data_IF_184543099388
#
_entry.id   IF_184543099388
#
_cell.length_a   1.000
_cell.length_b   1.000
_cell.length_c   1.000
_cell.angle_alpha   90.00
_cell.angle_beta   90.00
_cell.angle_gamma   90.00
#
_symmetry.space_group_name_H-M   'P 1'
#
loop_
_entity.id
_entity.type
_entity.pdbx_description
1 polymer ?
#
# COMPACT_ATOMS: atom_id res chain seq x y z
N UNK A 1 11.41 -5.81 3.94
CA UNK A 1 10.26 -4.78 3.34
C UNK A 1 10.95 -3.56 4.01
N UNK A 2 10.80 -3.31 5.21
CA UNK A 2 10.95 -1.77 5.67
C UNK A 2 12.55 -0.82 5.11
N UNK A 3 13.18 -1.46 4.98
CA UNK A 3 14.71 -1.15 4.66
C UNK A 3 14.28 -0.37 3.18
N UNK A 4 13.91 -1.36 2.42
CA UNK A 4 13.80 -0.84 0.78
C UNK A 4 12.66 -0.08 0.74
N UNK A 5 11.38 0.29 1.67
CA UNK A 5 10.39 1.52 1.70
C UNK A 5 11.28 2.65 2.20
N UNK A 6 12.19 2.51 3.47
CA UNK A 6 13.39 3.66 3.29
C UNK A 6 13.80 4.25 2.70
N UNK A 7 14.59 3.12 1.84
CA UNK A 7 15.14 3.37 0.81
C UNK A 7 14.43 4.24 -0.32
N UNK A 8 13.60 4.38 -0.91
CA UNK A 8 12.10 4.69 -1.74
C UNK A 8 12.12 6.08 -0.96
N UNK A 9 11.95 5.90 -0.21
CA UNK A 9 11.58 7.38 0.63
C UNK A 9 12.90 8.22 0.69
N UNK A 10 13.89 7.57 0.93
CA UNK A 10 14.95 8.92 1.44
C UNK A 10 15.29 9.50 -0.27
N UNK A 11 15.28 8.66 -1.54
CA UNK A 11 15.47 8.82 -2.38
C UNK A 11 14.46 9.73 -2.98
N UNK A 12 13.31 9.70 -2.85
CA UNK A 12 12.19 10.48 -3.46
C UNK A 12 12.94 11.75 -2.35
N UNK A 13 13.26 12.08 -1.05
CA UNK A 13 13.34 13.02 -0.59
C UNK A 13 14.74 14.06 -1.01
N UNK A 14 15.41 13.41 -1.64
CA UNK A 14 16.99 13.59 -2.06
C UNK A 14 16.94 13.54 -3.60
N UNK A 15 15.63 13.62 -4.11
CA UNK A 15 15.34 13.78 -5.59
C UNK A 15 16.75 12.37 -6.80
N UNK A 16 16.99 11.66 -5.66
CA UNK A 16 17.74 10.33 -6.55
C UNK A 16 16.73 9.24 -7.05
N UNK A 17 17.47 8.68 -8.06
CA UNK A 17 16.96 7.47 -9.17
C UNK A 17 16.74 6.31 -8.46
N UNK A 18 15.65 5.43 -8.39
CA UNK A 18 15.37 4.78 -8.15
C UNK A 18 16.27 3.55 -8.95
N UNK A 19 16.59 2.63 -7.96
CA UNK A 19 17.15 1.08 -8.58
C UNK A 19 16.22 0.10 -9.20
N UNK A 20 16.78 -0.97 -9.70
CA UNK A 20 15.69 -1.99 -10.38
C UNK A 20 15.26 -2.52 -9.24
N UNK A 21 15.78 -3.05 -8.15
CA UNK A 21 15.31 -3.78 -7.32
C UNK A 21 14.18 -2.95 -6.41
N UNK A 22 14.06 -1.55 -5.83
CA UNK A 22 13.12 -1.02 -5.94
C UNK A 22 12.29 -0.44 -6.87
N UNK A 23 12.06 -0.32 -8.24
CA UNK A 23 11.21 -0.48 -9.39
C UNK A 23 10.41 -2.15 -9.55
N UNK A 24 11.29 -2.77 -9.24
CA UNK A 24 10.58 -4.22 -9.32
C UNK A 24 9.30 -4.15 -8.27
N UNK A 25 10.25 -4.17 -6.86
CA UNK A 25 8.93 -4.27 -5.78
C UNK A 25 8.26 -3.12 -5.73
N UNK A 26 7.57 -2.15 -6.86
CA UNK A 26 6.57 -1.73 -6.35
C UNK A 26 5.90 -1.75 -7.75
N UNK A 27 6.39 -2.79 -9.42
CA UNK A 27 5.46 -3.10 -9.57
C UNK A 27 4.94 -4.48 -9.60
N UNK A 28 5.61 -5.00 -8.22
CA UNK A 28 4.90 -6.04 -7.70
C UNK A 28 3.80 -6.47 -6.87
N UNK A 29 3.64 -5.22 -6.48
CA UNK A 29 2.19 -4.78 -5.19
C UNK A 29 1.08 -3.56 -6.34
N UNK A 30 -0.16 -4.19 -6.39
CA UNK A 30 -1.19 -2.80 -6.72
C UNK A 30 -1.12 -1.43 -6.01
N UNK A 31 -0.31 -1.61 -4.67
CA UNK A 31 -0.73 -0.49 -3.92
C UNK A 31 0.19 0.61 -4.38
N UNK A 32 -0.54 1.59 -4.71
CA UNK A 32 0.57 3.31 -5.10
C UNK A 32 1.81 3.01 -3.72
N UNK A 33 2.48 2.63 -3.34
CA UNK A 33 3.83 2.67 -2.83
C UNK A 33 4.32 4.10 -2.88
N UNK A 34 4.83 4.59 -3.60
CA UNK A 34 5.03 5.76 -4.22
C UNK A 34 4.46 6.93 -3.56
N UNK A 35 3.35 6.94 -4.37
CA UNK A 35 1.78 7.59 -3.60
C UNK A 35 2.19 7.78 -2.17
N UNK A 36 2.24 6.71 -1.30
CA UNK A 36 2.13 6.55 0.41
C UNK A 36 3.22 7.32 0.86
N UNK A 37 4.50 7.16 -0.25
CA UNK A 37 5.78 7.48 0.89
C UNK A 37 5.73 9.01 0.58
N UNK A 38 5.86 10.04 -0.62
CA UNK A 38 6.16 11.11 -0.88
C UNK A 38 4.95 12.06 -0.46
N UNK A 39 3.45 11.26 -0.26
CA UNK A 39 1.96 12.42 0.27
C UNK A 39 2.41 12.87 1.38
N UNK A 40 2.83 11.86 2.34
CA UNK A 40 2.97 12.55 3.74
C UNK A 40 3.92 13.00 3.98
N UNK A 41 5.12 13.34 3.37
CA UNK A 41 6.14 14.20 3.29
C UNK A 41 6.35 15.69 3.16
N UNK A 42 5.32 15.73 2.08
CA UNK A 42 5.28 16.81 1.41
C UNK A 42 4.02 17.70 2.43
N UNK A 43 3.97 16.84 2.89
CA UNK A 43 2.52 17.34 4.33
C UNK A 43 3.07 17.90 5.90
N UNK A 44 4.57 17.02 5.99
CA UNK A 44 5.16 17.32 7.07
C UNK A 44 4.91 16.43 8.28
N UNK A 45 3.78 15.11 7.80
CA UNK A 45 3.11 14.27 8.71
C UNK A 45 4.19 13.16 9.04
N UNK A 46 4.34 12.61 10.31
CA UNK A 46 5.25 11.96 10.69
C UNK A 46 5.43 10.30 9.87
N UNK A 47 6.21 9.97 9.75
CA UNK A 47 6.71 8.54 9.76
C UNK A 47 6.23 7.47 10.10
N UNK A 48 5.25 7.69 10.90
CA UNK A 48 4.14 6.44 11.37
C UNK A 48 3.30 5.90 10.58
N UNK A 49 3.01 6.06 9.52
CA UNK A 49 2.45 5.27 7.75
C UNK A 49 3.16 4.70 7.30
N UNK A 50 4.28 4.81 7.54
CA UNK A 50 5.49 3.76 6.88
C UNK A 50 5.36 2.18 7.17
N UNK A 51 5.73 2.11 8.88
CA UNK A 51 5.24 0.68 9.55
C UNK A 51 3.60 0.07 8.98
N UNK A 52 2.49 0.99 8.95
CA UNK A 52 1.46 0.19 8.21
C UNK A 52 1.07 0.17 7.09
N UNK A 53 2.07 0.90 6.26
CA UNK A 53 2.17 0.47 4.97
C UNK A 53 3.13 -0.24 4.58
N UNK A 54 4.13 -0.73 5.14
CA UNK A 54 4.99 -2.14 5.27
C UNK A 54 4.14 -3.42 5.82
N UNK A 55 3.50 -3.24 6.32
CA UNK A 55 2.63 -4.31 6.91
C UNK A 55 1.54 -5.09 5.68
N UNK A 56 0.96 -3.78 5.26
CA UNK A 56 0.20 -3.60 4.41
C UNK A 56 0.51 -4.15 2.71
N UNK A 57 1.61 -3.73 2.27
CA UNK A 57 2.23 -4.13 1.11
C UNK A 57 2.70 -5.57 1.85
N UNK A 58 3.40 -5.89 2.83
CA UNK A 58 3.70 -7.34 2.87
C UNK A 58 3.11 -7.98 2.79
N UNK A 59 1.49 -7.61 2.82
CA UNK A 59 0.21 -8.70 3.46
C UNK A 59 -0.35 -8.70 1.61
N UNK A 60 -0.19 -8.02 0.63
CA UNK A 60 -0.74 -7.97 -0.73
C UNK A 60 0.31 -8.90 -1.34
N UNK A 61 1.75 -8.90 -1.11
CA UNK A 61 2.70 -9.76 -2.01
C UNK A 61 2.25 -11.47 -1.48
N UNK A 62 2.27 -11.56 -0.29
CA UNK A 62 2.00 -12.43 0.51
C UNK A 62 0.51 -13.20 0.16
N UNK A 63 -0.08 -12.31 0.27
CA UNK A 63 -1.82 -12.91 -0.64
C UNK A 63 -1.57 -13.40 -1.87
N UNK A 64 -0.83 -12.43 -2.65
CA UNK A 64 -0.60 -12.74 -4.13
C UNK A 64 0.48 -14.03 -4.16
N UNK A 65 1.48 -14.05 -3.28
CA UNK A 65 2.63 -15.29 -3.42
C UNK A 65 1.57 -16.45 -2.82
N UNK A 66 0.58 -16.83 -2.43
CA UNK A 66 0.07 -17.75 -1.94
C UNK A 66 -1.26 -18.11 -2.49
N UNK A 67 -1.89 -17.24 -3.59
CA UNK A 67 -3.07 -17.33 -4.72
C UNK A 67 -2.02 -18.06 -5.47
N UNK A 68 -1.07 -17.62 -6.05
CA UNK A 68 -0.12 -18.54 -7.08
C UNK A 68 0.62 -19.70 -6.87
N UNK A 69 1.08 -20.23 -5.49
CA UNK A 69 1.32 -21.14 -4.95
C UNK A 69 0.13 -22.47 -5.03
N UNK A 70 -1.07 -21.68 -4.15
CA UNK A 70 -2.35 -22.65 -4.77
C UNK A 70 -2.86 -23.15 -6.17
N UNK A 71 -2.94 -21.77 -7.03
CA UNK A 71 -3.12 -22.27 -8.30
C UNK A 71 -1.92 -22.95 -9.19
N UNK A 72 -0.92 -23.17 -8.58
CA UNK A 72 0.19 -23.99 -9.52
C UNK A 72 0.19 -25.47 -8.66
N UNK A 73 -0.59 -25.56 -7.47
CA UNK A 73 -1.15 -26.70 -6.80
C UNK A 73 -1.80 -27.49 -7.64
N UNK A 74 -3.00 -26.53 -7.64
CA UNK A 74 -4.16 -27.01 -8.59
C UNK A 74 -3.43 -28.05 -9.58
N UNK A 75 -2.72 -26.97 -10.63
CA UNK A 75 -2.50 -27.21 -12.06
C UNK A 75 -1.77 -29.03 -11.52
N UNK A 76 -0.11 -29.12 -10.53
CA UNK A 76 0.01 -30.11 -10.62
C UNK A 76 -0.45 -31.29 -10.03
N UNK A 77 -2.19 -31.08 -9.29
CA UNK A 77 -3.16 -32.12 -9.15
C UNK A 77 -4.12 -32.70 -10.45
N UNK A 78 -4.18 -31.61 -11.05
CA UNK A 78 -4.79 -31.72 -12.37
C UNK A 78 -3.96 -33.06 -13.25
N UNK A 79 -2.84 -32.66 -13.02
CA UNK A 79 -1.62 -33.52 -13.70
C UNK A 79 -1.24 -34.76 -13.76
N UNK A 80 -1.43 -34.52 -12.33
CA UNK A 80 -0.49 -36.07 -11.57
C UNK A 80 -1.61 -37.09 -11.29
N UNK A 81 -0.74 -38.73 -11.36
CA UNK A 81 -1.55 -39.95 -11.42
C UNK A 81 -1.74 -40.39 -9.95
N UNK A 82 -2.58 -39.39 -9.17
CA UNK A 82 -3.23 -39.60 -7.74
C UNK A 82 -4.51 -40.87 -8.06
N UNK A 83 -4.72 -41.82 -6.71
CA UNK A 83 -5.69 -42.22 -6.27
C UNK A 83 -7.44 -41.17 -6.11
N UNK A 84 -8.12 -41.99 -6.18
CA UNK A 84 -9.30 -40.90 -6.20
C UNK A 84 -9.20 -40.70 -5.05
N UNK A 85 -9.38 -41.18 -3.82
CA UNK A 85 -9.15 -41.39 -2.45
C UNK A 85 -8.24 -39.86 -1.85
N UNK A 86 -7.19 -39.99 -2.56
CA UNK A 86 -6.24 -39.01 -2.39
C UNK A 86 -6.16 -37.38 -3.15
N UNK A 87 -6.97 -37.60 -4.18
CA UNK A 87 -7.46 -36.40 -4.94
C UNK A 87 -8.31 -35.58 -4.12
N UNK A 88 -9.17 -36.22 -3.20
CA UNK A 88 -10.20 -35.76 -2.86
C UNK A 88 -10.14 -35.39 -1.08
N UNK A 89 -8.59 -35.81 -0.94
CA UNK A 89 -8.25 -35.21 0.25
C UNK A 89 -7.78 -33.80 0.03
N UNK A 90 -7.01 -34.09 -1.35
CA UNK A 90 -6.26 -33.18 -1.91
C UNK A 90 -7.40 -31.62 -1.77
N UNK A 91 -8.10 -32.07 -3.17
CA UNK A 91 -9.37 -30.69 -3.30
C UNK A 91 -10.08 -30.58 -1.88
N UNK A 92 -10.30 -30.71 -0.79
CA UNK A 92 -11.03 -29.87 0.37
C UNK A 92 -9.68 -29.21 0.75
N UNK A 93 -8.59 -30.26 1.36
CA UNK A 93 -7.57 -28.71 1.90
C UNK A 93 -7.42 -28.07 0.70
N UNK A 94 -7.25 -27.82 -0.45
CA UNK A 94 -7.39 -27.04 -1.52
C UNK A 94 -8.50 -25.89 -1.38
N UNK A 95 -9.58 -26.40 -1.02
CA UNK A 95 -10.82 -25.69 -0.84
C UNK A 95 -10.80 -24.72 0.29
N UNK A 96 -10.41 -25.42 1.44
CA UNK A 96 -9.83 -25.05 2.82
C UNK A 96 -9.05 -23.78 2.95
N UNK A 97 -7.84 -24.19 2.18
CA UNK A 97 -6.91 -22.83 1.91
C UNK A 97 -7.68 -21.53 1.50
N UNK A 98 -8.34 -22.38 0.54
CA UNK A 98 -9.19 -20.78 -0.41
C UNK A 98 -10.35 -20.13 0.60
N UNK A 99 -10.55 -20.67 1.07
CA UNK A 99 -11.90 -20.48 2.29
C UNK A 99 -10.56 -19.52 3.15
N UNK A 100 -10.04 -19.65 3.78
CA UNK A 100 -9.30 -19.32 4.80
C UNK A 100 -8.39 -18.13 4.24
N UNK A 101 -7.75 -17.92 2.82
CA UNK A 101 -7.29 -16.92 2.57
C UNK A 101 -8.24 -15.66 1.82
N UNK A 102 -9.78 -16.44 1.80
CA UNK A 102 -10.56 -15.07 1.12
C UNK A 102 -10.86 -14.14 2.34
N UNK A 103 -10.77 -15.03 3.80
CA UNK A 103 -11.48 -14.54 4.91
C UNK A 103 -10.30 -13.86 5.12
N UNK A 104 -9.05 -13.75 5.07
CA UNK A 104 -7.94 -13.14 5.82
C UNK A 104 -7.44 -12.32 4.59
N UNK A 105 -7.81 -12.44 3.38
CA UNK A 105 -8.31 -10.91 2.18
C UNK A 105 -9.19 -10.07 2.89
N UNK A 106 -10.84 -10.21 3.34
CA UNK A 106 -11.43 -9.76 3.59
C UNK A 106 -10.68 -8.64 4.84
N UNK A 107 -10.43 -9.18 6.20
CA UNK A 107 -9.69 -8.94 7.50
C UNK A 107 -8.63 -7.72 7.08
N UNK A 108 -7.53 -7.76 5.84
CA UNK A 108 -6.64 -6.86 5.61
C UNK A 108 -7.94 -6.12 4.28
N UNK A 109 -8.48 -6.26 4.01
CA UNK A 109 -9.45 -5.01 3.31
C UNK A 109 -9.87 -4.09 4.53
N UNK A 110 -11.01 -4.67 5.23
CA UNK A 110 -10.85 -3.89 6.47
C UNK A 110 -9.96 -2.87 7.08
N UNK A 111 -8.79 -3.76 7.62
CA UNK A 111 -7.65 -2.47 7.80
C UNK A 111 -7.20 -1.58 6.90
N UNK A 112 -7.08 -1.98 5.61
CA UNK A 112 -7.09 -1.04 4.86
C UNK A 112 -8.36 0.10 4.71
N UNK A 113 -9.56 0.37 4.64
CA UNK A 113 -10.71 0.58 5.01
C UNK A 113 -10.28 1.88 6.24
N UNK A 114 -9.92 1.35 7.27
CA UNK A 114 -9.51 2.19 8.32
C UNK A 114 -7.81 2.95 7.87
N UNK A 115 -7.00 3.10 7.04
CA UNK A 115 -6.37 4.10 6.92
C UNK A 115 -7.05 4.73 5.76
N UNK A 116 -7.92 4.53 4.80
CA UNK A 116 -8.49 6.02 3.86
C UNK A 116 -9.20 6.34 4.63
N UNK A 117 -9.61 6.17 5.90
CA UNK A 117 -9.99 7.03 6.47
C UNK A 117 -9.48 7.70 7.04
N UNK A 118 -8.05 7.77 7.82
CA UNK A 118 -6.76 8.34 8.07
C UNK A 118 -6.48 9.40 7.01
N UNK A 119 -6.24 9.06 5.61
CA UNK A 119 -6.18 9.75 4.44
C UNK A 119 -6.90 10.72 3.84
N UNK A 120 -8.11 10.80 3.96
CA UNK A 120 -9.37 11.47 4.15
C UNK A 120 -8.94 12.69 5.17
N UNK A 121 -8.81 12.25 6.53
CA UNK A 121 -8.41 13.54 7.57
C UNK A 121 -7.51 13.97 7.21
N UNK A 122 -6.32 13.30 6.46
CA UNK A 122 -4.90 14.72 5.73
C UNK A 122 -5.54 15.37 5.29
N UNK A 123 -6.32 14.75 3.91
CA UNK A 123 -6.55 15.36 2.72
C UNK A 123 -7.57 16.80 3.08
N UNK A 124 -8.48 16.77 4.56
CA UNK A 124 -8.76 17.93 5.07
C UNK A 124 -8.24 18.76 5.84
N UNK A 125 -6.85 17.99 6.17
CA UNK A 125 -5.80 18.87 7.25
C UNK A 125 -5.27 19.72 5.89
N UNK A 126 -4.81 18.96 4.51
CA UNK A 126 -3.95 19.88 3.32
C UNK A 126 -4.96 20.98 2.81
N UNK A 127 -6.54 20.82 2.93
CA UNK A 127 -7.65 21.67 2.67
C UNK A 127 -7.27 22.75 3.70
N UNK A 128 -7.43 22.62 4.68
CA UNK A 128 -7.32 23.84 5.57
C UNK A 128 -6.22 24.65 5.72
N UNK A 129 -5.02 23.94 5.37
CA UNK A 129 -3.28 24.72 5.38
C UNK A 129 -3.41 25.24 4.14
N UNK A 130 -4.04 24.98 3.20
CA UNK A 130 -4.05 26.03 1.50
C UNK A 130 -5.23 27.28 1.92
N UNK A 131 -6.43 26.99 2.68
CA UNK A 131 -7.00 27.77 2.91
C UNK A 131 -6.76 28.62 4.11
N UNK A 132 -5.81 28.81 4.62
CA UNK A 132 -4.77 29.60 5.74
C UNK A 132 -3.30 30.22 5.02
N UNK A 133 -3.29 29.26 3.91
CA UNK A 133 -2.06 29.75 3.22
C UNK A 133 -2.32 31.10 2.36
N UNK A 134 -3.69 30.32 1.62
CA UNK A 134 -4.08 31.58 0.50
C UNK A 134 -4.84 32.70 1.05
N UNK A 135 -5.40 32.52 2.63
CA UNK A 135 -5.90 33.81 3.80
C UNK A 135 -4.66 34.38 3.80
N UNK A 136 -2.88 34.02 4.16
CA UNK A 136 -2.35 34.98 4.32
C UNK A 136 -1.52 35.62 3.15
N UNK A 137 -1.58 34.69 1.98
CA UNK A 137 -1.08 35.62 0.75
C UNK A 137 -2.16 36.67 0.70
N UNK A 138 -3.92 36.73 0.63
CA UNK A 138 -4.52 37.53 0.43
C UNK A 138 -4.48 39.09 1.23
N UNK A 139 -3.58 38.04 2.59
CA UNK A 139 -3.66 39.57 3.95
C UNK A 139 -2.25 40.23 3.55
N UNK A 140 -1.32 39.31 2.84
CA UNK A 140 -0.26 40.47 2.76
C UNK A 140 -0.85 41.30 1.34
N UNK A 141 -1.28 40.78 0.64
CA UNK A 141 -1.50 41.80 -1.05
C UNK A 141 -2.26 43.31 0.01
N UNK A 142 -3.67 43.33 0.86
CA UNK A 142 -3.79 44.07 1.10
C UNK A 142 -3.26 44.83 2.02
N UNK A 143 -1.60 44.78 2.41
CA UNK A 143 -1.23 46.05 3.23
C UNK A 143 -0.27 46.41 2.26
N UNK A 144 0.14 46.28 0.94
CA UNK A 144 1.05 46.94 0.40
C UNK A 144 0.36 47.87 -0.79
N UNK A 145 -0.69 48.01 -0.20
CA UNK A 145 -1.70 49.18 -1.20
C UNK A 145 -1.77 50.30 -0.98
N UNK A 146 -1.75 50.78 0.30
CA UNK A 146 -2.19 52.16 0.85
C UNK A 146 -1.38 53.23 1.09
N UNK A 147 -0.29 53.73 0.76
CA UNK A 147 0.80 54.77 0.48
C UNK A 147 0.70 55.33 -1.11
N UNK A 148 -0.77 55.92 -0.99
CA UNK A 148 -0.58 57.55 -2.05
C UNK A 148 -0.36 59.24 -1.48
#
# INVERSE_FOLDING_TARGET
ITKLLASIQNKAVSDTPLDDKEKGFISSTTIPVFKYLVDPQMLGVSNSMIYQLTDYIGYDILLQYIQELLQQARAMVATGNYDEAVIGHINDNMNDATRQIAAFQSQVQVQQDALLVVDRQMSYMRQQLSARMLSRYQNNYHFGGSTL
#
